data_IF_924906224114
#
_entry.id   IF_924906224114
#
_cell.length_a   1.000
_cell.length_b   1.000
_cell.length_c   1.000
_cell.angle_alpha   90.00
_cell.angle_beta   90.00
_cell.angle_gamma   90.00
#
_symmetry.space_group_name_H-M   'P 1'
#
loop_
_entity.id
_entity.type
_entity.pdbx_description
1 polymer ?
#
# COMPACT_ATOMS: atom_id res chain seq x y z
N UNK A 1 -17.62 -13.30 15.38
CA UNK A 1 -16.64 -13.73 14.31
C UNK A 1 -17.34 -15.59 13.47
N UNK A 2 -16.35 -15.16 12.86
CA UNK A 2 -16.68 -16.34 11.51
C UNK A 2 -15.75 -17.34 11.35
N UNK A 3 -15.63 -18.65 11.73
CA UNK A 3 -14.43 -19.44 11.32
C UNK A 3 -14.47 -20.01 10.05
N UNK A 4 -12.44 -20.18 9.83
CA UNK A 4 -12.59 -20.50 8.31
C UNK A 4 -12.08 -22.07 8.41
N UNK A 5 -12.56 -22.84 7.72
CA UNK A 5 -11.41 -23.79 7.59
C UNK A 5 -9.92 -24.27 6.90
N UNK A 6 -8.92 -24.49 7.98
CA UNK A 6 -7.51 -24.13 7.57
C UNK A 6 -6.86 -25.46 6.77
N UNK A 7 -7.78 -26.66 6.78
CA UNK A 7 -7.12 -28.04 6.45
C UNK A 7 -6.94 -28.42 4.72
N UNK A 8 -5.88 -28.14 4.66
CA UNK A 8 -5.25 -28.35 2.92
C UNK A 8 -4.94 -27.00 2.30
N UNK A 9 -5.45 -25.81 2.71
CA UNK A 9 -5.25 -24.63 2.08
C UNK A 9 -4.83 -23.46 3.15
N UNK A 10 -3.64 -22.85 2.94
CA UNK A 10 -3.46 -21.40 3.63
C UNK A 10 -4.05 -20.27 3.27
N UNK A 11 -5.45 -19.90 2.24
CA UNK A 11 -5.95 -19.42 2.25
C UNK A 11 -7.56 -19.84 2.64
N UNK A 12 -7.45 -19.02 3.71
CA UNK A 12 -8.44 -19.85 4.60
C UNK A 12 -9.78 -18.47 4.22
N UNK A 13 -9.89 -17.05 3.91
CA UNK A 13 -10.80 -16.11 3.46
C UNK A 13 -12.15 -17.02 2.46
N UNK A 14 -11.48 -18.15 1.38
CA UNK A 14 -12.38 -18.88 0.25
C UNK A 14 -12.42 -20.26 0.66
N UNK A 15 -12.15 -20.36 1.68
CA UNK A 15 -13.44 -21.42 2.88
C UNK A 15 -13.74 -21.18 4.24
N UNK A 16 -14.89 -20.10 3.76
CA UNK A 16 -16.00 -20.08 5.20
C UNK A 16 -16.47 -21.24 5.53
N UNK A 17 -16.78 -21.24 7.18
CA UNK A 17 -17.89 -22.16 7.53
C UNK A 17 -19.18 -21.28 7.61
N UNK A 18 -20.00 -21.39 6.50
CA UNK A 18 -21.24 -20.53 6.65
C UNK A 18 -22.10 -21.20 7.60
N UNK A 19 -23.31 -20.02 7.81
CA UNK A 19 -24.20 -20.68 8.69
C UNK A 19 -24.14 -20.88 10.32
N UNK A 20 -22.97 -20.64 10.65
CA UNK A 20 -22.36 -20.29 11.83
C UNK A 20 -21.90 -18.63 12.67
N UNK A 21 -22.22 -18.10 13.54
CA UNK A 21 -22.30 -17.10 14.06
C UNK A 21 -21.92 -17.01 15.63
N UNK A 22 -20.64 -16.53 16.04
CA UNK A 22 -20.15 -16.50 17.32
C UNK A 22 -19.55 -14.79 17.36
N UNK A 23 -20.51 -14.51 19.18
CA UNK A 23 -20.35 -13.61 19.43
C UNK A 23 -19.44 -13.66 20.92
N UNK A 24 -18.59 -12.62 21.14
CA UNK A 24 -17.19 -13.09 22.04
C UNK A 24 -16.62 -11.53 22.33
N UNK A 25 -17.25 -11.65 24.18
CA UNK A 25 -17.11 -10.49 24.95
C UNK A 25 -15.81 -10.42 24.84
N UNK A 26 -14.92 -9.64 24.34
CA UNK A 26 -13.16 -9.25 24.62
C UNK A 26 -12.75 -8.81 26.20
N UNK A 27 -13.32 -8.14 26.60
CA UNK A 27 -13.05 -7.95 28.45
C UNK A 27 -13.17 -8.88 28.87
N UNK A 28 -14.56 -10.20 29.19
CA UNK A 28 -14.46 -11.16 29.68
C UNK A 28 -13.84 -12.05 29.20
N UNK A 29 -13.48 -12.47 27.90
CA UNK A 29 -12.71 -13.20 27.26
C UNK A 29 -13.77 -14.43 27.06
N UNK A 30 -15.08 -14.65 26.61
CA UNK A 30 -16.26 -15.60 26.72
C UNK A 30 -17.20 -15.27 25.45
N UNK A 31 -17.86 -16.26 25.52
CA UNK A 31 -19.19 -16.76 24.31
C UNK A 31 -20.10 -16.51 24.87
N UNK A 32 -20.53 -14.83 24.34
CA UNK A 32 -21.92 -14.27 24.58
C UNK A 32 -22.93 -14.91 23.89
N UNK A 33 -22.57 -15.54 22.73
CA UNK A 33 -23.97 -15.99 21.59
C UNK A 33 -23.51 -16.93 20.53
N UNK A 34 -23.84 -18.29 20.49
CA UNK A 34 -23.28 -18.92 19.67
C UNK A 34 -25.04 -19.22 18.61
N UNK A 35 -24.98 -19.46 17.57
CA UNK A 35 -25.86 -19.17 16.39
C UNK A 35 -25.14 -20.58 15.79
N UNK A 36 -26.29 -21.56 15.66
CA UNK A 36 -25.72 -22.55 13.94
C UNK A 36 -27.32 -22.20 13.26
N UNK A 37 -27.05 -21.70 12.48
CA UNK A 37 -28.49 -21.49 11.53
C UNK A 37 -28.47 -22.57 10.29
N UNK A 38 -27.85 -22.74 9.89
CA UNK A 38 -27.88 -23.70 8.43
C UNK A 38 -26.66 -24.11 8.33
N UNK A 39 -26.43 -25.45 7.54
CA UNK A 39 -25.43 -26.14 6.95
C UNK A 39 -25.23 -25.83 5.30
N UNK A 40 -23.65 -25.33 5.36
CA UNK A 40 -23.61 -25.47 3.29
C UNK A 40 -22.45 -26.46 3.59
N UNK A 41 -21.84 -26.59 2.34
CA UNK A 41 -20.88 -27.54 1.73
C UNK A 41 -19.73 -26.64 1.67
N UNK A 42 -18.64 -26.98 2.42
CA UNK A 42 -17.21 -26.25 2.59
C UNK A 42 -16.86 -25.96 1.02
N UNK A 43 -16.21 -25.15 1.03
CA UNK A 43 -14.76 -24.83 -0.36
C UNK A 43 -14.40 -26.01 -0.37
N UNK A 44 -13.93 -26.27 -1.53
CA UNK A 44 -12.79 -27.15 -1.44
C UNK A 44 -11.41 -26.37 -1.68
N UNK A 45 -10.48 -27.12 -1.07
CA UNK A 45 -8.83 -26.65 -0.99
C UNK A 45 -8.16 -26.32 -2.07
N UNK A 46 -8.66 -27.03 -3.58
CA UNK A 46 -8.23 -27.26 -4.49
C UNK A 46 -8.39 -25.96 -5.50
N UNK A 47 -7.16 -25.47 -5.65
CA UNK A 47 -7.07 -23.77 -6.68
C UNK A 47 -7.18 -23.01 -5.90
N UNK A 48 -7.20 -22.78 -4.37
CA UNK A 48 -6.83 -21.75 -3.52
C UNK A 48 -5.52 -21.34 -3.25
N UNK A 49 -4.71 -22.44 -3.38
CA UNK A 49 -3.34 -22.03 -2.88
C UNK A 49 -2.52 -20.73 -4.04
N UNK A 50 -1.91 -19.42 -3.31
CA UNK A 50 -1.00 -18.60 -4.04
C UNK A 50 0.19 -18.81 -4.40
N UNK A 51 0.83 -19.51 -3.46
CA UNK A 51 2.44 -19.32 -3.12
C UNK A 51 3.31 -20.26 -4.64
N UNK A 52 3.69 -19.85 -4.99
CA UNK A 52 4.40 -20.57 -6.40
C UNK A 52 5.26 -21.67 -5.57
N UNK A 53 5.90 -21.83 -4.93
CA UNK A 53 6.66 -23.08 -4.41
C UNK A 53 5.86 -24.12 -4.15
N UNK A 54 4.17 -23.63 -4.20
CA UNK A 54 3.18 -24.98 -3.70
C UNK A 54 2.34 -25.41 -4.77
N UNK A 55 2.86 -24.26 -6.24
CA UNK A 55 2.16 -24.44 -7.60
C UNK A 55 2.68 -25.79 -8.58
N UNK A 56 1.74 -25.98 -9.05
CA UNK A 56 2.34 -27.12 -10.24
C UNK A 56 1.79 -26.13 -11.74
N UNK A 57 3.04 -26.64 -12.37
CA UNK A 57 2.98 -26.18 -13.49
C UNK A 57 1.75 -26.53 -14.75
N UNK A 58 1.54 -25.73 -15.67
CA UNK A 58 2.37 -25.13 -16.40
C UNK A 58 2.45 -23.13 -15.54
N UNK A 59 3.43 -22.45 -15.84
CA UNK A 59 3.52 -21.22 -15.28
C UNK A 59 3.41 -20.18 -16.66
N UNK A 60 2.99 -19.23 -16.76
CA UNK A 60 3.04 -18.08 -17.83
C UNK A 60 1.86 -17.20 -17.81
N UNK A 61 2.15 -15.84 -18.53
CA UNK A 61 3.13 -15.52 -19.61
C UNK A 61 4.50 -15.93 -18.89
N UNK A 62 5.56 -15.61 -19.63
CA UNK A 62 6.96 -15.56 -18.78
C UNK A 62 7.05 -14.37 -19.28
N UNK A 63 7.70 -13.32 -18.40
CA UNK A 63 8.08 -12.08 -18.11
C UNK A 63 9.98 -12.25 -18.34
N UNK A 64 10.06 -11.10 -18.93
CA UNK A 64 11.90 -11.14 -19.03
C UNK A 64 11.64 -10.00 -17.89
N UNK A 65 13.17 -10.25 -17.33
CA UNK A 65 13.64 -9.36 -16.52
C UNK A 65 13.66 -7.87 -16.30
N UNK A 66 13.37 -7.00 -16.13
CA UNK A 66 14.08 -5.84 -16.38
C UNK A 66 14.85 -5.20 -15.15
N UNK A 67 15.77 -3.98 -15.40
CA UNK A 67 16.31 -3.73 -14.32
C UNK A 67 16.78 -2.46 -14.32
N UNK A 68 15.99 -1.73 -13.38
CA UNK A 68 16.51 0.08 -13.52
C UNK A 68 17.51 0.06 -12.94
N UNK A 69 18.53 1.74 -13.20
CA UNK A 69 19.73 1.17 -12.81
C UNK A 69 20.22 2.95 -12.54
N UNK A 70 20.87 3.42 -11.29
CA UNK A 70 21.10 4.58 -10.77
C UNK A 70 22.49 4.98 -10.74
N UNK A 71 23.81 4.87 -11.86
CA UNK A 71 24.98 4.99 -12.01
C UNK A 71 25.00 6.09 -10.75
N UNK A 72 24.97 7.15 -11.08
CA UNK A 72 24.90 8.46 -9.28
C UNK A 72 24.01 7.85 -8.29
N UNK A 73 23.49 7.09 -7.96
CA UNK A 73 22.25 6.78 -6.77
C UNK A 73 21.16 7.46 -6.83
N UNK A 74 21.09 7.18 -6.22
CA UNK A 74 18.95 7.94 -6.06
C UNK A 74 19.15 9.83 -5.76
N UNK A 75 18.10 10.48 -6.77
CA UNK A 75 18.57 11.64 -6.41
C UNK A 75 17.72 12.25 -5.72
N UNK A 76 17.29 11.32 -4.48
CA UNK A 76 16.76 12.17 -2.98
C UNK A 76 17.84 11.50 -1.63
N UNK A 77 17.48 12.48 -1.26
CA UNK A 77 18.36 12.47 0.11
C UNK A 77 17.37 12.13 1.66
N UNK A 78 17.74 11.38 2.38
CA UNK A 78 17.01 11.17 3.69
C UNK A 78 17.80 11.35 4.80
N UNK A 79 17.75 12.41 5.72
CA UNK A 79 18.63 13.27 7.00
C UNK A 79 17.43 13.05 7.71
N UNK A 80 17.43 11.63 8.43
CA UNK A 80 16.54 11.21 9.55
C UNK A 80 15.52 10.40 8.81
N UNK A 81 14.16 11.56 8.95
CA UNK A 81 12.80 11.55 8.68
C UNK A 81 12.70 12.49 7.35
N UNK A 82 13.24 13.20 6.80
CA UNK A 82 13.29 14.54 5.96
C UNK A 82 13.87 14.05 4.86
N UNK A 83 12.99 13.95 3.87
CA UNK A 83 13.29 13.90 2.41
C UNK A 83 13.77 15.42 1.80
N UNK A 84 14.37 15.35 0.74
CA UNK A 84 14.64 16.29 -0.30
C UNK A 84 15.28 15.34 -1.48
N UNK A 85 14.26 15.91 -2.28
CA UNK A 85 14.63 15.16 -3.94
C UNK A 85 13.92 16.35 -5.15
N UNK A 86 14.57 16.64 -6.00
CA UNK A 86 14.33 17.69 -6.99
C UNK A 86 14.24 19.03 -6.18
N UNK A 87 12.71 19.44 -6.67
CA UNK A 87 12.40 21.01 -5.82
C UNK A 87 11.23 20.81 -4.63
N UNK A 88 11.52 19.44 -4.28
CA UNK A 88 10.89 18.98 -3.02
C UNK A 88 11.38 18.80 -1.38
N UNK A 89 10.55 19.09 -0.73
CA UNK A 89 11.63 18.94 1.01
C UNK A 89 10.34 18.60 1.37
N UNK A 90 10.07 17.58 2.34
CA UNK A 90 8.95 17.31 3.12
C UNK A 90 9.52 16.62 4.37
N UNK A 91 8.69 15.99 5.44
CA UNK A 91 8.76 15.15 6.43
C UNK A 91 7.72 13.84 6.03
N UNK A 92 8.61 12.36 6.16
CA UNK A 92 7.86 11.19 6.23
C UNK A 92 7.72 10.44 7.61
N UNK A 93 6.63 10.03 7.78
CA UNK A 93 6.62 9.30 9.48
C UNK A 93 5.53 8.23 9.34
N UNK A 94 5.82 7.20 10.24
CA UNK A 94 4.97 6.55 10.15
C UNK A 94 3.80 6.82 11.81
N UNK A 95 2.57 6.21 11.93
CA UNK A 95 1.68 6.25 12.89
C UNK A 95 0.46 5.33 12.69
N UNK A 96 0.76 4.53 14.19
CA UNK A 96 -0.14 3.35 14.05
C UNK A 96 -1.28 2.86 13.88
N UNK A 97 -2.20 4.30 14.38
CA UNK A 97 -3.48 3.64 13.81
C UNK A 97 -3.71 4.51 11.69
N UNK A 98 -3.04 6.03 11.90
CA UNK A 98 -3.01 6.01 10.22
C UNK A 98 -2.29 5.51 9.17
N UNK A 99 -1.25 5.27 8.98
CA UNK A 99 -0.17 4.76 8.44
C UNK A 99 1.23 5.62 8.48
N UNK A 100 1.72 5.70 6.90
CA UNK A 100 2.52 7.02 6.51
C UNK A 100 1.36 8.33 6.31
N UNK A 101 2.75 8.67 6.95
CA UNK A 101 1.90 10.44 7.20
C UNK A 101 3.38 11.04 6.32
N UNK A 102 2.79 12.03 4.96
CA UNK A 102 3.61 13.04 5.11
C UNK A 102 3.42 14.44 5.47
N UNK A 103 4.56 15.22 5.90
CA UNK A 103 3.97 16.28 6.37
C UNK A 103 5.35 17.42 5.89
N UNK A 104 4.70 18.59 5.94
CA UNK A 104 5.91 20.03 5.69
C UNK A 104 6.29 20.00 4.76
N UNK A 105 5.50 19.43 3.45
CA UNK A 105 5.81 19.27 1.93
C UNK A 105 5.86 20.71 1.37
N UNK A 106 7.10 20.98 1.13
CA UNK A 106 7.32 22.12 0.36
C UNK A 106 8.13 22.33 -0.98
N UNK A 107 7.64 23.22 -2.30
CA UNK A 107 8.38 23.25 -3.31
C UNK A 107 9.18 24.24 -3.63
N UNK A 108 10.33 24.21 -3.90
CA UNK A 108 11.39 25.24 -4.19
C UNK A 108 10.70 25.94 -5.32
N UNK A 109 10.36 27.36 -5.21
CA UNK A 109 10.08 27.92 -6.40
C UNK A 109 11.24 28.90 -6.81
N UNK A 110 11.89 28.90 -8.23
CA UNK A 110 13.12 29.18 -8.63
C UNK A 110 12.94 30.86 -8.76
N UNK A 111 11.54 31.47 -9.52
CA UNK A 111 11.70 32.74 -9.89
C UNK A 111 11.38 33.57 -8.52
N UNK A 112 11.03 32.81 -7.43
CA UNK A 112 11.15 33.67 -6.19
C UNK A 112 12.21 33.24 -5.25
N UNK A 113 12.84 32.31 -5.48
CA UNK A 113 13.97 31.77 -4.94
C UNK A 113 14.03 31.68 -3.63
N UNK A 114 13.01 30.90 -3.18
CA UNK A 114 12.38 30.28 -1.88
C UNK A 114 11.15 28.77 -2.03
N UNK A 115 11.53 28.43 -0.66
CA UNK A 115 10.47 27.02 -0.09
C UNK A 115 8.82 27.78 -0.29
N UNK A 116 7.95 27.04 -0.90
CA UNK A 116 6.52 28.09 -1.09
C UNK A 116 6.17 26.33 -0.29
N UNK A 117 5.09 26.79 1.22
CA UNK A 117 4.49 25.33 1.97
C UNK A 117 3.14 24.71 0.67
N UNK A 118 2.92 23.32 0.36
CA UNK A 118 2.00 22.88 -0.01
C UNK A 118 1.16 22.23 0.86
N UNK A 119 1.56 21.44 1.80
CA UNK A 119 0.73 20.52 2.39
C UNK A 119 1.45 20.06 3.36
N UNK A 120 1.22 20.90 4.78
CA UNK A 120 1.17 20.89 5.95
C UNK A 120 0.94 19.47 6.66
N UNK A 121 0.47 19.00 6.26
CA UNK A 121 0.15 17.21 6.88
C UNK A 121 -0.59 16.20 5.88
N UNK A 122 -0.61 15.18 5.31
CA UNK A 122 -1.40 14.38 4.70
C UNK A 122 -1.12 12.99 5.33
N UNK A 123 -2.29 12.08 5.52
CA UNK A 123 -2.69 10.78 5.48
C UNK A 123 -4.06 10.35 5.27
N UNK A 124 -3.91 8.85 5.24
CA UNK A 124 -5.08 8.60 5.10
C UNK A 124 -5.56 8.06 6.54
N UNK A 125 -7.05 8.70 6.67
CA UNK A 125 -7.61 9.02 8.29
C UNK A 125 -8.57 8.01 8.19
N UNK A 126 -9.18 7.39 7.58
CA UNK A 126 -10.35 6.42 7.53
C UNK A 126 -10.01 5.19 6.36
N UNK A 127 -10.62 3.87 6.38
CA UNK A 127 -11.09 3.10 5.24
C UNK A 127 -12.51 2.51 5.73
N UNK A 128 -13.47 2.80 4.95
CA UNK A 128 -14.69 1.87 5.05
C UNK A 128 -14.94 0.81 4.24
N UNK A 129 -15.11 -0.42 4.66
CA UNK A 129 -15.36 -0.97 3.95
C UNK A 129 -16.71 -2.19 4.27
N UNK A 130 -17.83 -1.45 3.67
CA UNK A 130 -19.43 -1.96 4.13
C UNK A 130 -19.81 -3.33 2.67
N UNK A 131 -19.81 -3.79 3.29
CA UNK A 131 -20.08 -5.41 2.78
C UNK A 131 -22.09 -5.53 2.34
N UNK A 132 -22.23 -5.42 1.47
CA UNK A 132 -23.85 -5.14 0.69
C UNK A 132 -24.69 -6.69 0.57
N UNK A 133 -24.59 -7.75 1.66
CA UNK A 133 -25.33 -8.92 1.67
C UNK A 133 -26.20 -8.04 2.84
N UNK A 134 -27.33 -7.89 2.98
CA UNK A 134 -28.43 -7.69 4.01
C UNK A 134 -29.31 -8.82 4.03
N UNK A 135 -29.41 -9.59 3.42
CA UNK A 135 -30.19 -10.95 3.69
C UNK A 135 -29.61 -11.92 5.02
N UNK A 136 -28.41 -12.28 4.86
CA UNK A 136 -27.78 -12.97 5.99
C UNK A 136 -27.78 -12.34 7.19
N UNK A 137 -28.03 -12.88 8.57
CA UNK A 137 -27.36 -12.30 9.54
C UNK A 137 -25.81 -13.22 9.39
N UNK A 138 -25.04 -13.65 8.84
CA UNK A 138 -23.50 -13.10 8.61
C UNK A 138 -22.58 -12.18 8.23
N UNK A 139 -23.27 -11.41 7.50
CA UNK A 139 -23.10 -10.43 6.71
C UNK A 139 -23.02 -9.12 6.98
N UNK A 140 -24.69 -8.85 7.53
CA UNK A 140 -25.24 -7.75 7.89
C UNK A 140 -24.03 -6.41 8.62
N UNK A 141 -23.65 -6.70 9.29
CA UNK A 141 -22.76 -6.35 10.63
C UNK A 141 -21.54 -6.07 10.13
N UNK A 142 -21.05 -6.58 9.16
CA UNK A 142 -19.46 -6.68 8.48
C UNK A 142 -19.15 -5.12 7.27
N UNK A 143 -19.17 -3.98 8.28
CA UNK A 143 -19.02 -2.98 7.75
C UNK A 143 -17.83 -2.51 8.39
N UNK A 144 -16.24 -2.43 8.27
CA UNK A 144 -15.17 -2.68 8.63
C UNK A 144 -14.79 -1.04 8.72
N UNK A 145 -13.79 -0.41 9.66
CA UNK A 145 -13.64 0.73 9.47
C UNK A 145 -12.13 0.61 9.93
N UNK A 146 -11.31 0.40 8.54
CA UNK A 146 -10.31 -0.52 9.13
C UNK A 146 -8.57 -0.05 10.22
N UNK A 147 -8.89 1.40 9.86
CA UNK A 147 -7.93 2.35 10.72
C UNK A 147 -8.06 2.42 11.75
N UNK A 148 -9.79 2.60 12.03
CA UNK A 148 -10.13 2.68 13.23
C UNK A 148 -10.11 1.76 14.03
N UNK A 149 -10.68 0.45 13.63
CA UNK A 149 -11.09 -0.72 14.50
C UNK A 149 -9.86 -1.50 14.83
N UNK A 150 -8.69 -1.58 13.44
CA UNK A 150 -7.59 -2.38 13.42
C UNK A 150 -6.18 -1.67 13.17
N UNK A 151 -6.46 -0.66 13.11
CA UNK A 151 -5.19 0.63 13.10
C UNK A 151 -4.18 0.31 11.85
N UNK A 152 -4.65 1.27 10.54
CA UNK A 152 -3.86 1.13 9.50
C UNK A 152 -1.99 0.55 9.84
N UNK A 153 -1.51 1.80 10.29
CA UNK A 153 -0.28 1.55 10.82
C UNK A 153 0.42 0.22 11.39
N UNK A 154 -0.52 -0.07 12.55
CA UNK A 154 -0.46 -2.02 12.86
C UNK A 154 -0.80 -2.61 12.22
N UNK A 155 -1.40 -2.81 10.91
CA UNK A 155 -1.53 -3.79 10.17
C UNK A 155 -0.33 -3.31 8.94
N UNK A 156 0.18 -2.70 8.77
CA UNK A 156 1.39 -2.54 8.06
C UNK A 156 2.28 -3.40 8.08
N UNK A 157 2.70 -4.60 6.71
CA UNK A 157 3.75 -5.44 6.59
C UNK A 157 4.74 -5.25 6.35
N UNK A 158 6.05 -5.81 6.28
CA UNK A 158 7.26 -5.69 5.57
C UNK A 158 7.22 -5.55 4.42
N UNK A 159 7.61 -4.53 3.59
CA UNK A 159 7.75 -4.80 2.37
C UNK A 159 8.71 -5.75 1.35
N UNK A 160 8.50 -6.39 0.62
CA UNK A 160 9.40 -7.79 0.14
C UNK A 160 10.03 -6.03 -0.96
N UNK A 161 11.83 -6.55 -0.85
CA UNK A 161 12.43 -5.66 -2.11
C UNK A 161 12.35 -6.63 -3.30
N UNK A 162 12.40 -5.56 -4.14
CA UNK A 162 12.43 -6.34 -5.42
C UNK A 162 10.92 -6.48 -6.35
N UNK A 163 10.01 -6.58 -5.47
CA UNK A 163 8.39 -6.55 -5.31
C UNK A 163 7.85 -5.94 -5.17
N UNK A 164 7.55 -5.67 -3.77
CA UNK A 164 6.56 -4.53 -3.23
C UNK A 164 7.63 -3.03 -4.01
N UNK A 165 8.50 -2.81 -4.01
CA UNK A 165 9.58 -1.80 -4.28
C UNK A 165 10.23 -1.72 -5.65
N UNK A 166 10.96 -1.42 -5.96
CA UNK A 166 11.68 -1.59 -7.05
C UNK A 166 13.54 -1.98 -6.41
N UNK A 167 14.26 -1.93 -7.33
CA UNK A 167 15.43 -2.02 -7.01
C UNK A 167 16.53 -1.19 -6.46
N UNK A 168 15.99 0.21 -6.90
CA UNK A 168 16.49 1.66 -6.61
C UNK A 168 15.86 2.16 -5.35
N UNK A 169 14.75 1.49 -4.52
CA UNK A 169 14.31 1.66 -3.23
C UNK A 169 15.30 1.78 -2.12
N UNK A 170 14.55 3.10 -1.31
CA UNK A 170 15.74 3.02 -0.02
C UNK A 170 13.96 2.34 1.03
N UNK A 171 15.01 1.95 2.26
CA UNK A 171 13.24 1.50 3.24
C UNK A 171 14.09 1.90 4.44
N UNK A 172 12.80 2.13 5.46
CA UNK A 172 12.57 2.86 6.63
C UNK A 172 11.87 2.14 7.69
N UNK A 173 12.03 1.75 8.60
CA UNK A 173 11.16 1.19 9.73
C UNK A 173 10.20 1.47 10.48
N UNK A 174 9.62 1.15 11.15
CA UNK A 174 8.67 1.65 11.50
C UNK A 174 8.35 0.93 13.07
N UNK A 175 8.54 1.94 13.95
CA UNK A 175 8.20 1.43 15.42
C UNK A 175 6.81 1.58 16.50
N UNK A 176 6.31 0.66 17.17
CA UNK A 176 4.78 1.42 17.70
C UNK A 176 4.86 0.36 18.83
N UNK A 177 3.82 0.93 20.08
CA UNK A 177 3.85 0.02 21.37
C UNK A 177 2.51 -1.07 21.10
N UNK A 178 3.39 -2.53 21.40
CA UNK A 178 2.31 -3.69 21.36
C UNK A 178 0.87 -3.35 22.59
N UNK A 179 0.49 -4.10 22.93
CA UNK A 179 -0.73 -4.03 24.18
C UNK A 179 -0.21 -4.05 25.48
N UNK A 180 1.02 -4.83 25.51
CA UNK A 180 1.71 -4.73 26.90
C UNK A 180 2.36 -3.52 27.10
N UNK A 181 3.08 -2.52 25.88
CA UNK A 181 3.42 -1.22 25.94
C UNK A 181 4.98 -1.69 25.14
N UNK A 182 4.83 -2.89 25.03
CA UNK A 182 6.58 -3.20 24.76
C UNK A 182 6.85 -2.56 23.26
N UNK A 183 7.97 -1.91 22.94
CA UNK A 183 8.48 -1.45 21.55
C UNK A 183 8.43 -2.64 20.17
N UNK A 184 7.75 -2.41 19.21
CA UNK A 184 7.58 -3.38 18.31
C UNK A 184 8.13 -2.64 17.04
N UNK A 185 9.33 -3.53 16.72
CA UNK A 185 9.93 -2.70 14.95
C UNK A 185 9.12 -3.74 13.62
N UNK A 186 8.82 -2.99 12.73
CA UNK A 186 8.17 -3.40 11.85
C UNK A 186 9.07 -2.94 10.44
N UNK A 187 10.00 -3.81 10.30
CA UNK A 187 11.33 -3.87 9.45
C UNK A 187 10.36 -3.36 7.96
N UNK A 188 11.22 -1.84 7.18
CA UNK A 188 11.04 -2.57 5.74
C UNK A 188 9.54 -1.64 5.64
N UNK A 189 8.86 -0.66 6.40
CA UNK A 189 7.59 -0.75 6.48
C UNK A 189 7.22 0.22 5.47
N UNK A 190 8.04 1.10 5.62
CA UNK A 190 8.03 2.39 4.39
C UNK A 190 9.09 2.20 2.70
N UNK A 191 8.75 2.30 2.23
CA UNK A 191 9.99 2.39 1.13
C UNK A 191 9.58 4.00 0.26
N UNK A 192 10.91 3.99 -0.28
CA UNK A 192 11.36 5.85 -1.22
C UNK A 192 12.03 5.29 -2.57
N UNK A 193 11.02 5.66 -3.66
CA UNK A 193 11.95 5.52 -4.71
C UNK A 193 11.56 6.15 -5.76
N UNK A 194 12.92 6.64 -6.73
CA UNK A 194 12.36 7.35 -7.74
C UNK A 194 12.07 6.44 -9.39
N UNK A 195 10.46 6.64 -9.54
CA UNK A 195 9.73 6.22 -10.34
C UNK A 195 10.10 6.81 -11.85
N UNK A 196 10.16 5.70 -12.86
CA UNK A 196 10.95 6.01 -14.54
C UNK A 196 10.10 5.30 -15.12
N UNK A 197 8.44 5.85 -16.07
CA UNK A 197 7.75 5.16 -16.29
C UNK A 197 8.18 5.16 -18.28
N UNK A 198 9.21 5.82 -18.38
CA UNK A 198 9.08 6.09 -19.95
C UNK A 198 8.06 7.21 -20.28
N UNK A 199 6.95 7.85 -18.97
CA UNK A 199 6.77 8.78 -19.55
C UNK A 199 7.16 10.23 -20.20
N UNK A 200 6.44 11.12 -20.46
CA UNK A 200 7.11 12.76 -21.16
C UNK A 200 6.03 13.63 -19.98
N UNK A 201 6.91 14.72 -19.64
CA UNK A 201 6.63 15.61 -18.72
C UNK A 201 6.10 16.93 -19.28
N UNK A 202 7.10 16.93 -20.83
CA UNK A 202 6.52 17.95 -21.53
C UNK A 202 7.28 17.78 -22.76
N UNK A 203 6.86 18.26 -24.16
CA UNK A 203 7.67 18.11 -25.41
C UNK A 203 7.57 19.21 -26.42
N UNK A 204 8.06 19.77 -27.56
CA UNK A 204 7.58 20.69 -28.16
C UNK A 204 8.63 20.11 -29.61
N UNK A 205 8.25 20.30 -30.50
CA UNK A 205 8.93 20.26 -31.84
C UNK A 205 8.20 20.96 -32.75
N UNK A 206 9.29 21.82 -33.57
CA UNK A 206 8.38 22.78 -33.97
C UNK A 206 9.29 22.98 -35.54
N UNK A 207 8.71 22.72 -36.62
CA UNK A 207 8.55 22.54 -37.78
C UNK A 207 8.63 23.29 -38.99
N UNK A 208 7.89 24.74 -38.49
CA UNK A 208 7.40 25.99 -39.41
C UNK A 208 8.44 26.77 -39.67
N UNK A 209 9.90 26.70 -38.86
CA UNK A 209 10.68 27.34 -39.33
C UNK A 209 11.48 27.19 -40.19
N UNK A 210 11.63 27.68 -41.39
CA UNK A 210 12.46 26.78 -42.25
C UNK A 210 13.72 26.87 -42.07
N UNK A 211 14.71 26.11 -41.87
CA UNK A 211 16.65 25.66 -41.78
C UNK A 211 16.57 25.87 -40.91
N UNK A 212 15.81 25.17 -39.53
CA UNK A 212 16.19 24.83 -38.18
C UNK A 212 15.53 23.47 -37.41
N UNK A 213 15.98 22.69 -37.17
CA UNK A 213 15.64 21.80 -36.07
C UNK A 213 15.20 21.88 -35.26
N UNK A 214 14.46 21.96 -34.06
CA UNK A 214 14.36 22.56 -32.65
C UNK A 214 13.39 21.16 -32.22
N UNK A 215 13.82 20.68 -31.27
CA UNK A 215 12.84 19.58 -30.63
C UNK A 215 13.08 20.06 -29.19
N UNK A 216 12.27 19.57 -28.06
CA UNK A 216 13.15 19.86 -26.71
C UNK A 216 11.95 18.66 -26.01
N UNK A 217 12.31 17.67 -25.28
CA UNK A 217 11.27 16.76 -24.50
C UNK A 217 11.93 16.34 -23.29
N UNK A 218 11.28 16.52 -22.27
CA UNK A 218 11.83 16.75 -21.20
C UNK A 218 10.97 15.04 -20.10
N UNK A 219 11.65 14.16 -19.58
CA UNK A 219 11.15 12.96 -19.38
C UNK A 219 10.15 13.72 -17.67
N UNK A 220 9.49 12.52 -17.41
CA UNK A 220 8.36 12.19 -15.76
C UNK A 220 9.11 11.43 -15.17
N UNK A 221 9.84 11.96 -14.58
CA UNK A 221 10.48 11.70 -13.40
C UNK A 221 9.90 11.85 -12.24
N UNK A 222 9.26 11.04 -11.39
CA UNK A 222 8.36 11.16 -9.95
C UNK A 222 9.27 10.62 -8.74
N UNK A 223 9.45 10.85 -7.46
CA UNK A 223 9.41 10.22 -6.40
C UNK A 223 8.22 9.74 -5.78
N UNK A 224 8.21 8.18 -5.39
CA UNK A 224 7.17 7.57 -4.65
C UNK A 224 7.69 7.46 -2.92
N UNK A 225 6.54 7.53 -2.43
CA UNK A 225 6.70 7.25 -1.21
C UNK A 225 5.51 5.87 -0.56
N UNK A 226 5.85 4.49 -0.60
CA UNK A 226 4.82 3.53 -0.53
C UNK A 226 4.82 2.87 0.80
N UNK A 227 3.83 2.72 1.63
CA UNK A 227 3.42 1.73 2.38
C UNK A 227 2.23 0.67 1.63
N UNK A 228 2.50 -0.74 2.18
CA UNK A 228 1.35 -1.60 2.25
C UNK A 228 0.55 -2.08 3.72
N UNK A 229 -0.78 -1.85 3.86
CA UNK A 229 -1.35 -2.40 4.76
C UNK A 229 -2.30 -3.17 4.33
N UNK A 230 -1.98 -4.78 5.56
CA UNK A 230 -3.14 -5.50 5.18
C UNK A 230 -3.86 -6.11 6.01
N UNK A 231 -5.80 -5.85 6.00
CA UNK A 231 -6.35 -5.97 7.28
C UNK A 231 -7.11 -7.02 6.69
N UNK A 232 -6.71 -8.37 7.51
CA UNK A 232 -7.73 -9.29 7.23
C UNK A 232 -7.06 -10.28 6.12
N UNK A 233 -7.98 -10.06 5.03
CA UNK A 233 -8.03 -10.53 3.57
C UNK A 233 -7.60 -9.20 2.42
N UNK A 234 -7.59 -7.87 2.99
CA UNK A 234 -7.24 -6.99 2.20
C UNK A 234 -5.85 -6.53 1.94
N UNK A 235 -5.49 -5.83 0.94
CA UNK A 235 -4.09 -5.88 0.81
C UNK A 235 -4.33 -4.29 -0.03
N UNK A 236 -3.52 -2.68 0.96
CA UNK A 236 -3.79 -1.76 0.37
C UNK A 236 -2.31 -1.26 0.18
N UNK A 237 -1.72 -1.06 -1.12
CA UNK A 237 -0.80 -0.25 -1.40
C UNK A 237 -1.21 1.21 -1.31
N UNK A 238 -0.26 2.13 -0.46
CA UNK A 238 -0.92 3.24 -0.38
C UNK A 238 0.61 3.83 -0.72
N UNK A 239 0.42 4.83 -1.85
CA UNK A 239 1.16 5.70 -2.80
C UNK A 239 1.41 6.87 -2.59
N UNK A 240 2.44 8.03 -1.69
CA UNK A 240 2.19 9.21 -2.12
C UNK A 240 3.36 9.24 -3.05
N UNK A 241 2.88 10.38 -4.81
CA UNK A 241 3.53 10.48 -6.00
C UNK A 241 3.95 11.79 -5.87
N UNK A 242 4.89 12.75 -5.95
CA UNK A 242 5.26 13.65 -5.76
C UNK A 242 6.42 14.12 -7.55
N UNK A 243 5.73 15.12 -7.53
CA UNK A 243 6.55 15.64 -9.18
C UNK A 243 7.05 16.80 -9.09
N UNK A 244 8.23 17.39 -10.19
CA UNK A 244 8.78 18.34 -9.62
C UNK A 244 7.92 19.47 -10.53
N UNK A 245 6.59 19.04 -11.56
CA UNK A 245 6.05 19.68 -12.25
C UNK A 245 4.83 20.82 -10.35
N UNK A 246 4.89 20.44 -9.71
CA UNK A 246 4.53 20.97 -8.41
C UNK A 246 3.35 19.60 -8.28
N UNK A 247 2.86 18.47 -8.98
CA UNK A 247 1.53 17.78 -8.50
C UNK A 247 2.19 17.00 -7.35
N UNK A 248 1.54 16.62 -6.18
CA UNK A 248 0.98 15.45 -5.63
C UNK A 248 0.10 14.67 -5.72
N UNK A 249 0.36 13.43 -6.03
CA UNK A 249 -0.45 12.57 -6.30
C UNK A 249 -0.83 11.32 -5.33
N UNK A 250 -1.85 11.34 -4.86
CA UNK A 250 -2.08 10.37 -3.49
C UNK A 250 -2.89 8.92 -4.45
N UNK A 251 -2.56 7.93 -4.36
CA UNK A 251 -2.88 6.82 -5.00
C UNK A 251 -3.31 5.57 -3.47
N UNK A 252 -4.54 5.09 -3.57
CA UNK A 252 -4.47 3.59 -2.92
C UNK A 252 -5.10 2.60 -3.81
N UNK A 253 -4.23 1.40 -3.94
CA UNK A 253 -4.71 0.38 -4.84
C UNK A 253 -4.92 -0.38 -4.09
N UNK A 254 -6.34 -1.21 -4.12
CA UNK A 254 -6.60 -2.09 -3.36
C UNK A 254 -6.47 -3.53 -4.20
N UNK A 255 -5.99 -4.74 -3.26
CA UNK A 255 -5.44 -5.89 -3.79
C UNK A 255 -6.53 -6.59 -3.12
N UNK A 256 -7.77 -7.27 -3.86
CA UNK A 256 -7.98 -8.50 -3.04
C UNK A 256 -7.08 -9.45 -3.27
N UNK A 257 -7.02 -10.09 -2.61
CA UNK A 257 -6.28 -11.42 -2.36
C UNK A 257 -7.49 -12.23 -3.22
N UNK A 258 -7.80 -12.69 -4.59
CA UNK A 258 -8.44 -14.13 -5.11
C UNK A 258 -8.26 -13.74 -6.44
N UNK A 259 -7.30 -14.32 -7.61
CA UNK A 259 -7.81 -14.52 -8.99
C UNK A 259 -9.37 -15.18 -8.93
N UNK A 260 -9.94 -14.73 -9.66
CA UNK A 260 -10.89 -15.41 -10.62
C UNK A 260 -10.29 -16.66 -11.94
#
# INVERSE_FOLDING_TARGET
MRPFYLNGSVNTYLRPIEGLTIMVNLDKMKVTEFKDRFRSSLPKANGTEFRISKLKPPFGPPLQNSIICQPDGPGFNIDGHNVRWANWEFHMSFDVRADLVISLASIFDMDMNKYRQVLYKGHLSEIFVPYMDPISDDWYYITYLDCGDFGCGQSAVSLEPYTDCPVNAAFMDGVFASQDGTPTKVSNVMCIFEKYTGNIMWRHTEVEIPGFKITEVRPDVSLVVRMVITVGNYDYIVDYEFKPSGSIKVGVTYLENFPF
#
